data_IF_212727133594
#
_entry.id   IF_212727133594
#
_cell.length_a   1.000
_cell.length_b   1.000
_cell.length_c   1.000
_cell.angle_alpha   90.00
_cell.angle_beta   90.00
_cell.angle_gamma   90.00
#
_symmetry.space_group_name_H-M   'P 1'
#
loop_
_entity.id
_entity.type
_entity.pdbx_description
1 polymer ?
#
# COMPACT_ATOMS: atom_id res chain seq x y z
N UNK A 1 65.09 -17.02 55.66
CA UNK A 1 64.83 -17.47 54.55
C UNK A 1 63.54 -17.93 54.62
N UNK A 2 62.58 -17.28 54.54
CA UNK A 2 60.85 -18.63 54.71
C UNK A 2 60.60 -18.30 53.47
N UNK A 3 60.04 -19.71 53.18
CA UNK A 3 59.28 -19.88 52.28
C UNK A 3 57.57 -19.81 52.57
N UNK A 4 57.14 -19.09 51.98
CA UNK A 4 55.97 -18.78 51.79
C UNK A 4 55.18 -20.03 50.53
N UNK A 5 54.77 -21.05 51.66
CA UNK A 5 53.55 -21.85 50.52
C UNK A 5 52.47 -21.25 50.02
N UNK A 6 52.60 -21.25 48.50
CA UNK A 6 51.24 -20.32 47.94
C UNK A 6 50.45 -21.52 47.79
N UNK A 7 49.50 -21.12 48.77
CA UNK A 7 47.94 -22.46 48.26
C UNK A 7 47.56 -21.91 47.27
N UNK A 8 46.90 -22.06 46.39
CA UNK A 8 46.69 -22.15 45.10
C UNK A 8 44.88 -22.40 45.41
N UNK A 9 44.35 -21.41 46.03
CA UNK A 9 42.84 -21.85 46.10
C UNK A 9 42.06 -22.00 44.41
N UNK A 10 42.19 -23.21 44.37
CA UNK A 10 41.74 -24.36 43.07
C UNK A 10 40.25 -23.26 42.85
N UNK A 11 39.72 -22.38 42.32
CA UNK A 11 38.20 -21.78 41.71
C UNK A 11 38.18 -23.05 41.54
N UNK A 12 36.59 -23.21 41.87
CA UNK A 12 36.14 -24.17 41.17
C UNK A 12 35.08 -23.83 39.92
N UNK A 13 36.02 -23.62 38.79
CA UNK A 13 35.02 -23.41 37.40
C UNK A 13 34.89 -24.72 36.70
N UNK A 14 33.77 -24.47 36.17
CA UNK A 14 32.95 -25.77 35.42
C UNK A 14 33.92 -25.87 34.31
N UNK A 15 34.40 -26.97 33.95
CA UNK A 15 35.16 -27.74 33.20
C UNK A 15 34.20 -28.94 31.62
N UNK A 16 34.21 -28.60 30.80
CA UNK A 16 33.36 -29.31 29.93
C UNK A 16 34.27 -30.56 30.13
N UNK A 17 35.05 -30.99 30.34
CA UNK A 17 35.98 -32.40 29.95
C UNK A 17 35.67 -33.25 31.75
N UNK A 18 35.21 -32.05 33.01
CA UNK A 18 34.41 -32.68 34.12
C UNK A 18 33.25 -33.22 33.87
N UNK A 19 32.32 -32.41 33.58
CA UNK A 19 30.79 -32.39 32.79
C UNK A 19 30.87 -33.77 31.96
N UNK A 20 31.56 -33.72 31.11
CA UNK A 20 31.15 -34.82 30.55
C UNK A 20 31.95 -36.03 30.82
N UNK A 21 32.83 -36.37 31.64
CA UNK A 21 33.12 -37.76 32.52
C UNK A 21 32.54 -38.28 33.39
N UNK A 22 31.81 -36.51 33.86
CA UNK A 22 30.14 -37.33 35.33
C UNK A 22 29.10 -37.86 34.47
N UNK A 23 28.61 -36.95 33.13
CA UNK A 23 27.43 -37.25 32.28
C UNK A 23 27.48 -38.71 32.32
N UNK A 24 28.90 -39.41 31.51
CA UNK A 24 29.31 -39.85 30.91
C UNK A 24 29.03 -41.53 31.45
N UNK A 25 28.39 -41.67 32.62
CA UNK A 25 28.06 -42.96 33.41
C UNK A 25 26.73 -43.21 32.68
N UNK A 26 26.88 -44.07 32.05
CA UNK A 26 25.62 -45.32 31.97
C UNK A 26 24.26 -45.23 32.19
N UNK A 27 23.74 -45.17 33.15
CA UNK A 27 22.92 -44.55 34.14
C UNK A 27 22.33 -43.61 34.57
N UNK A 28 23.34 -42.60 34.07
CA UNK A 28 22.93 -40.81 33.97
C UNK A 28 22.83 -40.69 32.89
N UNK A 29 23.18 -41.24 31.51
CA UNK A 29 22.80 -40.59 31.09
C UNK A 29 21.48 -41.08 29.81
N UNK A 30 21.44 -42.41 30.34
CA UNK A 30 19.78 -43.28 30.55
C UNK A 30 18.61 -42.23 30.99
N UNK A 31 19.31 -41.23 32.68
CA UNK A 31 18.30 -40.87 33.29
C UNK A 31 17.66 -39.46 32.63
N UNK A 32 18.62 -38.76 31.78
CA UNK A 32 18.91 -37.82 31.37
C UNK A 32 17.94 -37.98 30.28
N UNK A 33 18.09 -38.92 29.28
CA UNK A 33 17.57 -39.83 28.30
C UNK A 33 16.29 -39.72 28.08
N UNK A 34 15.57 -40.53 29.41
CA UNK A 34 14.16 -40.69 29.77
C UNK A 34 13.39 -39.63 30.64
N UNK A 35 14.10 -38.57 31.04
CA UNK A 35 13.51 -37.46 31.09
C UNK A 35 12.71 -36.42 30.30
N UNK A 36 13.94 -36.34 30.13
CA UNK A 36 13.77 -35.74 27.93
C UNK A 36 12.74 -36.30 27.05
N UNK A 37 12.93 -37.43 26.91
CA UNK A 37 11.79 -37.84 26.44
C UNK A 37 10.09 -38.05 26.85
N UNK A 38 9.91 -38.30 28.40
CA UNK A 38 9.09 -38.04 28.67
C UNK A 38 8.44 -36.31 28.69
N UNK A 39 9.27 -35.22 28.74
CA UNK A 39 9.08 -33.82 28.23
C UNK A 39 8.99 -33.86 27.07
N UNK A 40 9.30 -34.18 26.12
CA UNK A 40 9.15 -34.43 24.75
C UNK A 40 7.50 -35.15 24.54
N UNK A 41 7.40 -36.32 25.06
CA UNK A 41 5.77 -37.01 25.13
C UNK A 41 5.09 -35.84 25.77
N UNK A 42 4.95 -35.61 27.19
CA UNK A 42 4.51 -34.57 27.98
C UNK A 42 3.98 -32.93 26.82
N UNK A 43 4.85 -32.38 26.06
CA UNK A 43 4.74 -31.29 25.80
C UNK A 43 4.05 -31.52 24.26
N UNK A 44 4.37 -32.87 23.74
CA UNK A 44 3.76 -33.33 22.49
C UNK A 44 2.03 -33.54 22.57
N UNK A 45 2.23 -34.19 23.74
CA UNK A 45 0.40 -34.41 23.88
C UNK A 45 -0.26 -33.19 24.13
N UNK A 46 0.31 -32.38 25.17
CA UNK A 46 0.14 -30.72 25.63
C UNK A 46 -0.59 -29.80 24.42
N UNK A 47 0.85 -30.02 23.32
CA UNK A 47 0.27 -29.38 21.94
C UNK A 47 -0.82 -29.68 21.16
N UNK A 48 -0.90 -31.31 21.22
CA UNK A 48 -1.80 -31.97 20.41
C UNK A 48 -3.39 -31.94 20.96
N UNK A 49 -3.66 -31.55 22.28
CA UNK A 49 -4.88 -32.21 22.82
C UNK A 49 -5.30 -30.18 23.19
N UNK A 50 -4.61 -29.39 23.99
CA UNK A 50 -4.29 -28.19 24.44
C UNK A 50 -4.15 -26.96 23.36
N UNK A 51 -2.88 -27.03 22.78
CA UNK A 51 -2.85 -26.00 22.51
C UNK A 51 -3.09 -26.13 20.82
N UNK A 52 -3.47 -27.06 19.81
CA UNK A 52 -3.80 -27.48 18.67
C UNK A 52 -5.39 -27.66 18.88
N UNK A 53 -6.00 -28.05 19.75
CA UNK A 53 -7.84 -28.50 19.67
C UNK A 53 -8.38 -27.04 19.71
N UNK A 54 -7.59 -26.27 20.03
CA UNK A 54 -8.06 -24.90 19.95
C UNK A 54 -7.88 -23.50 18.88
N UNK A 55 -7.22 -23.96 17.98
CA UNK A 55 -7.35 -23.15 17.24
C UNK A 55 -7.12 -23.49 15.25
N UNK A 56 -8.45 -23.75 15.27
CA UNK A 56 -8.80 -24.36 13.79
C UNK A 56 -9.03 -22.67 13.03
N UNK A 57 -7.94 -22.74 11.91
CA UNK A 57 -7.70 -21.74 11.13
C UNK A 57 -8.16 -22.25 9.42
N UNK A 58 -9.26 -21.61 9.02
CA UNK A 58 -9.41 -21.65 7.67
C UNK A 58 -8.81 -20.91 6.66
N UNK A 59 -8.55 -21.81 5.58
CA UNK A 59 -7.48 -21.24 4.56
C UNK A 59 -8.79 -21.07 3.23
N UNK A 60 -8.48 -20.46 2.50
CA UNK A 60 -8.91 -20.17 0.85
C UNK A 60 -8.00 -19.68 0.37
N UNK A 61 -7.40 -20.17 -0.98
CA UNK A 61 -7.02 -20.14 -2.05
C UNK A 61 -7.59 -19.34 -3.22
N UNK A 62 -7.60 -18.26 -3.73
CA UNK A 62 -8.10 -18.27 -5.12
C UNK A 62 -6.94 -16.84 -5.71
N UNK A 63 -7.80 -16.84 -7.05
CA UNK A 63 -6.86 -16.43 -7.71
C UNK A 63 -8.01 -14.72 -8.72
N UNK A 64 -7.98 -13.79 -8.82
CA UNK A 64 -8.47 -12.76 -9.45
C UNK A 64 -8.01 -12.56 -10.62
N UNK A 65 -8.84 -13.49 -11.45
CA UNK A 65 -8.50 -12.75 -13.43
C UNK A 65 -9.44 -11.51 -13.70
N UNK A 66 -9.02 -10.58 -14.31
CA UNK A 66 -9.53 -9.34 -15.20
C UNK A 66 -8.70 -8.86 -16.31
N UNK A 67 -8.87 -8.18 -17.14
CA UNK A 67 -8.27 -7.48 -17.78
C UNK A 67 -6.78 -6.81 -17.45
N UNK A 68 -5.48 -7.28 -17.41
CA UNK A 68 -4.28 -6.47 -17.34
C UNK A 68 -4.33 -6.79 -15.86
N UNK A 69 -4.90 -8.14 -15.22
CA UNK A 69 -4.13 -8.76 -13.81
C UNK A 69 -2.79 -9.16 -14.08
N UNK A 70 -2.50 -9.16 -14.91
CA UNK A 70 -0.93 -10.02 -15.06
C UNK A 70 0.18 -8.75 -14.44
N UNK A 71 -0.16 -7.55 -14.83
CA UNK A 71 0.49 -6.30 -14.77
C UNK A 71 0.55 -5.98 -13.21
N UNK A 72 -0.52 -6.61 -12.78
CA UNK A 72 -1.32 -6.17 -10.93
C UNK A 72 -1.66 -4.66 -11.44
N UNK A 73 -1.68 -4.35 -12.23
CA UNK A 73 -2.78 -2.60 -12.34
C UNK A 73 -4.53 -2.74 -12.56
N UNK A 74 -5.08 -2.07 -11.91
CA UNK A 74 -6.28 -1.72 -11.80
C UNK A 74 -6.46 -0.76 -13.54
N UNK A 75 -8.01 -0.63 -13.33
CA UNK A 75 -8.22 -0.03 -14.63
C UNK A 75 -7.80 1.30 -14.83
N UNK A 76 -7.62 2.05 -13.69
CA UNK A 76 -7.08 3.48 -13.56
C UNK A 76 -5.65 3.83 -13.84
N UNK A 77 -4.55 2.20 -14.10
CA UNK A 77 -3.34 2.43 -14.20
C UNK A 77 -2.82 2.12 -12.38
N UNK A 78 -3.56 2.45 -11.65
CA UNK A 78 -3.12 2.47 -9.92
C UNK A 78 -2.60 0.71 -9.64
N UNK A 79 -1.81 0.30 -8.66
CA UNK A 79 -1.26 -0.67 -8.39
C UNK A 79 -2.46 -1.62 -7.46
N UNK A 80 -2.61 -2.60 -8.03
CA UNK A 80 -3.82 -3.48 -7.12
C UNK A 80 -3.37 -3.99 -5.84
N UNK A 81 -4.13 -3.53 -4.72
CA UNK A 81 -3.58 -3.94 -3.82
C UNK A 81 -4.44 -5.01 -2.84
N UNK A 82 -3.64 -6.28 -2.87
CA UNK A 82 -4.48 -7.10 -2.25
C UNK A 82 -4.95 -7.87 -0.74
N UNK A 83 -4.44 -6.43 0.01
CA UNK A 83 -4.86 -6.18 0.96
C UNK A 83 -6.05 -5.56 1.57
N UNK A 84 -6.57 -5.10 0.73
CA UNK A 84 -7.70 -4.18 0.51
C UNK A 84 -8.79 -5.28 0.69
N UNK A 85 -9.13 -6.19 0.47
CA UNK A 85 -9.71 -7.31 0.08
C UNK A 85 -10.22 -7.61 1.52
N UNK A 86 -9.68 -7.74 2.37
CA UNK A 86 -9.92 -7.61 3.79
C UNK A 86 -10.05 -6.65 5.14
N UNK A 87 -9.90 -5.40 4.11
CA UNK A 87 -10.23 -4.49 5.24
C UNK A 87 -10.95 -4.55 5.81
N UNK A 88 -11.39 -3.62 7.10
CA UNK A 88 -12.77 -3.72 7.65
C UNK A 88 -13.61 -3.43 7.52
N UNK A 89 -13.83 -2.34 6.39
CA UNK A 89 -14.83 -1.91 5.56
C UNK A 89 -15.57 -2.64 4.64
N UNK A 90 -14.62 -3.18 4.17
CA UNK A 90 -15.16 -4.12 3.05
C UNK A 90 -15.59 -5.88 3.70
N UNK A 91 -14.87 -6.66 4.44
CA UNK A 91 -15.28 -7.23 5.65
C UNK A 91 -16.65 -6.85 6.35
N UNK A 92 -17.44 -5.67 6.56
CA UNK A 92 -18.16 -5.19 7.23
C UNK A 92 -19.58 -4.93 5.80
N UNK A 93 -19.10 -4.44 4.99
CA UNK A 93 -20.21 -4.87 3.99
C UNK A 93 -20.64 -5.95 3.33
N UNK A 94 -19.52 -7.11 3.13
CA UNK A 94 -20.04 -8.33 3.29
C UNK A 94 -20.78 -8.93 4.37
N UNK A 95 -20.62 -8.89 5.83
CA UNK A 95 -21.41 -8.86 6.97
C UNK A 95 -22.85 -8.40 6.47
N UNK A 96 -23.13 -7.42 6.52
CA UNK A 96 -24.33 -6.53 6.41
C UNK A 96 -25.25 -6.65 4.99
N UNK A 97 -24.89 -7.75 3.86
CA UNK A 97 -25.16 -8.28 3.20
C UNK A 97 -26.34 -9.05 3.45
N UNK A 98 -26.12 -10.23 4.57
CA UNK A 98 -26.45 -11.44 4.33
C UNK A 98 -26.82 -11.74 6.12
N UNK A 99 -27.73 -12.37 6.34
CA UNK A 99 -28.70 -11.45 7.49
C UNK A 99 -27.46 -13.16 8.59
N UNK A 100 -27.02 -14.09 7.73
CA UNK A 100 -26.15 -15.31 7.83
C UNK A 100 -24.87 -15.06 8.53
N UNK A 101 -24.41 -13.86 8.49
CA UNK A 101 -22.97 -13.38 8.87
C UNK A 101 -23.08 -12.55 9.78
N UNK A 102 -24.80 -12.17 10.48
CA UNK A 102 -24.46 -10.72 11.42
C UNK A 102 -24.04 -11.16 12.89
N UNK A 103 -23.09 -12.18 12.57
CA UNK A 103 -22.84 -13.00 14.42
C UNK A 103 -21.39 -12.41 14.26
N UNK A 104 -20.94 -12.30 13.15
CA UNK A 104 -19.44 -12.47 12.76
C UNK A 104 -19.23 -10.68 13.48
N UNK A 105 -17.80 -11.17 14.75
CA UNK A 105 -16.97 -10.23 14.91
C UNK A 105 -15.87 -9.32 14.12
N UNK A 106 -16.11 -8.68 12.89
CA UNK A 106 -15.14 -7.76 12.17
C UNK A 106 -14.02 -7.14 12.66
N UNK A 107 -14.83 -6.22 13.52
CA UNK A 107 -13.78 -5.33 14.52
C UNK A 107 -12.82 -6.64 15.28
N UNK A 108 -13.49 -7.37 16.12
CA UNK A 108 -12.42 -8.27 16.94
C UNK A 108 -11.14 -8.80 15.75
N UNK A 109 -11.76 -9.66 14.82
CA UNK A 109 -11.29 -9.95 13.23
C UNK A 109 -9.79 -9.51 13.13
N UNK A 110 -10.06 -8.21 12.90
CA UNK A 110 -9.06 -7.43 11.88
C UNK A 110 -7.97 -6.79 12.96
N UNK A 111 -8.63 -6.09 14.12
CA UNK A 111 -7.92 -5.53 15.40
C UNK A 111 -7.17 -6.26 16.12
N UNK A 112 -7.01 -7.70 15.68
CA UNK A 112 -6.42 -9.01 16.78
C UNK A 112 -5.38 -9.79 15.30
N UNK A 113 -5.27 -9.24 14.39
CA UNK A 113 -5.04 -9.43 12.87
C UNK A 113 -5.24 -11.47 13.08
N UNK A 114 -6.60 -11.81 13.10
CA UNK A 114 -7.08 -13.19 13.20
C UNK A 114 -7.19 -12.90 11.72
N UNK A 115 -7.21 -12.65 10.71
CA UNK A 115 -7.51 -12.67 9.16
C UNK A 115 -6.30 -12.18 8.41
N UNK A 116 -6.24 -12.84 7.62
CA UNK A 116 -4.44 -12.23 6.88
C UNK A 116 -4.71 -12.94 4.89
N UNK A 117 -4.33 -12.39 4.73
CA UNK A 117 -4.29 -11.89 2.98
C UNK A 117 -2.46 -12.23 2.87
N UNK A 118 -2.33 -13.25 1.92
CA UNK A 118 -0.65 -13.48 0.99
C UNK A 118 -0.46 -13.42 -0.19
N UNK A 119 -0.09 -12.98 -0.88
CA UNK A 119 0.47 -13.60 -2.10
C UNK A 119 1.09 -15.03 -2.22
N UNK A 120 0.67 -16.39 -2.64
CA UNK A 120 1.35 -17.12 -3.03
C UNK A 120 2.73 -17.29 -4.09
N UNK A 121 3.71 -17.31 -2.97
CA UNK A 121 4.97 -17.60 -3.59
C UNK A 121 5.11 -19.13 -3.98
N UNK A 122 5.42 -19.55 -4.79
CA UNK A 122 6.45 -21.12 -5.48
C UNK A 122 7.86 -20.73 -4.79
N UNK A 123 8.11 -21.76 -4.01
CA UNK A 123 9.55 -21.62 -3.04
C UNK A 123 10.30 -22.07 -4.66
N UNK A 124 10.42 -22.49 -5.44
CA UNK A 124 10.71 -23.45 -6.63
C UNK A 124 11.58 -22.55 -7.71
N UNK A 125 10.74 -21.84 -8.04
CA UNK A 125 10.82 -20.95 -8.96
C UNK A 125 11.36 -19.26 -9.30
N UNK A 126 11.88 -18.35 -9.35
CA UNK A 126 12.31 -16.67 -9.12
C UNK A 126 11.20 -16.21 -9.88
N UNK A 127 10.74 -16.49 -11.17
CA UNK A 127 9.73 -16.05 -12.44
C UNK A 127 8.39 -16.20 -12.28
N UNK A 128 7.66 -16.80 -10.84
CA UNK A 128 6.29 -16.85 -10.81
C UNK A 128 5.92 -16.11 -10.35
N UNK A 129 6.04 -14.77 -9.77
CA UNK A 129 5.35 -13.48 -9.23
C UNK A 129 4.07 -12.88 -9.74
N UNK A 130 4.13 -13.54 -10.74
CA UNK A 130 2.98 -13.35 -12.15
C UNK A 130 1.61 -13.40 -11.89
N UNK A 131 1.27 -14.92 -11.16
CA UNK A 131 -0.14 -15.46 -10.90
C UNK A 131 -1.14 -14.26 -10.13
N UNK A 132 -1.30 -13.63 -9.25
CA UNK A 132 -2.04 -13.23 -8.86
C UNK A 132 -2.41 -14.39 -7.74
N UNK A 133 -2.20 -15.27 -7.32
CA UNK A 133 -2.61 -15.88 -6.59
C UNK A 133 -2.82 -15.84 -5.06
N UNK A 134 -3.92 -15.76 -4.50
CA UNK A 134 -3.80 -15.08 -3.20
C UNK A 134 -4.38 -16.49 -1.98
N UNK A 135 -3.94 -16.10 -0.98
CA UNK A 135 -4.44 -17.12 0.06
C UNK A 135 -4.61 -16.18 1.35
N UNK A 136 -6.47 -16.37 1.92
CA UNK A 136 -6.71 -15.47 3.08
C UNK A 136 -6.70 -16.84 4.17
N UNK A 137 -6.26 -16.32 5.00
CA UNK A 137 -6.88 -17.55 6.47
C UNK A 137 -7.36 -16.45 7.65
N UNK A 138 -7.92 -16.93 7.83
CA UNK A 138 -8.90 -16.84 9.29
C UNK A 138 -8.91 -17.57 10.51
N UNK A 139 -8.74 -17.09 11.51
CA UNK A 139 -9.46 -17.97 12.44
C UNK A 139 -10.91 -18.75 12.83
N UNK A 140 -10.86 -19.76 13.01
CA UNK A 140 -12.39 -20.31 12.92
C UNK A 140 -13.59 -20.21 14.35
N UNK A 141 -12.87 -19.37 15.46
CA UNK A 141 -13.78 -18.59 16.24
C UNK A 141 -15.09 -17.85 15.65
N UNK A 142 -14.56 -17.54 14.82
CA UNK A 142 -15.12 -16.39 14.27
C UNK A 142 -16.89 -16.94 13.07
N UNK A 143 -16.76 -18.60 13.24
CA UNK A 143 -17.43 -18.93 12.53
C UNK A 143 -18.30 -20.34 13.13
N UNK A 144 -19.35 -20.39 12.54
CA UNK A 144 -20.15 -21.79 13.01
C UNK A 144 -19.71 -23.17 12.63
N UNK A 145 -19.12 -23.25 11.69
CA UNK A 145 -18.67 -24.12 11.00
C UNK A 145 -17.61 -23.51 9.77
N UNK A 146 -17.28 -24.50 8.70
CA UNK A 146 -16.57 -24.40 7.51
C UNK A 146 -17.30 -24.18 6.38
N UNK A 147 -18.54 -24.19 6.45
CA UNK A 147 -19.49 -23.79 5.44
C UNK A 147 -19.72 -22.08 5.49
N UNK A 148 -20.05 -21.74 6.77
CA UNK A 148 -20.38 -20.25 6.67
C UNK A 148 -18.62 -19.55 6.63
N UNK A 149 -17.52 -20.07 6.76
CA UNK A 149 -16.08 -19.29 6.65
C UNK A 149 -16.06 -19.65 5.30
N UNK A 150 -16.65 -20.58 4.22
CA UNK A 150 -16.54 -20.76 3.33
C UNK A 150 -17.53 -19.58 2.52
N UNK A 151 -18.56 -19.19 2.28
CA UNK A 151 -19.34 -18.93 2.12
C UNK A 151 -18.88 -17.35 2.72
N UNK A 152 -18.57 -16.75 3.78
CA UNK A 152 -18.24 -15.62 3.72
C UNK A 152 -17.05 -14.99 3.22
N UNK A 153 -15.56 -15.90 2.76
CA UNK A 153 -14.52 -15.82 2.66
C UNK A 153 -14.95 -15.71 1.14
N UNK A 154 -15.79 -16.60 0.66
CA UNK A 154 -16.16 -16.59 -1.21
C UNK A 154 -16.59 -14.78 -1.61
N UNK A 155 -17.84 -14.65 -0.49
CA UNK A 155 -18.24 -12.99 -0.61
C UNK A 155 -17.31 -12.17 -0.66
N UNK A 156 -16.20 -12.09 0.55
CA UNK A 156 -15.41 -11.47 0.64
C UNK A 156 -14.63 -11.16 -0.59
N UNK A 157 -14.43 -12.66 -1.79
CA UNK A 157 -13.83 -12.00 -2.92
C UNK A 157 -14.31 -11.73 -3.95
N UNK A 158 -15.58 -12.08 -3.98
CA UNK A 158 -16.35 -11.66 -4.57
C UNK A 158 -16.74 -9.95 -4.96
N UNK A 159 -17.14 -9.54 -3.51
CA UNK A 159 -16.94 -8.07 -3.68
C UNK A 159 -15.54 -7.64 -3.70
N UNK A 160 -14.91 -8.05 -3.98
CA UNK A 160 -13.36 -7.21 -4.68
C UNK A 160 -13.60 -7.18 -5.85
N UNK A 161 -14.43 -8.11 -7.07
CA UNK A 161 -14.98 -7.93 -8.28
C UNK A 161 -15.69 -6.89 -8.16
N UNK A 162 -16.90 -6.29 -7.58
CA UNK A 162 -17.68 -5.18 -7.47
C UNK A 162 -17.18 -4.32 -7.25
N UNK A 163 -15.94 -3.65 -6.35
CA UNK A 163 -15.21 -3.17 -6.68
C UNK A 163 -14.68 -2.32 -7.26
N UNK A 164 -13.90 -3.06 -8.35
CA UNK A 164 -13.06 -3.25 -9.51
C UNK A 164 -14.13 -2.54 -10.62
N UNK A 165 -15.38 -3.05 -10.24
CA UNK A 165 -16.34 -2.86 -11.77
C UNK A 165 -16.92 -1.73 -11.15
N UNK A 166 -17.36 -1.00 -9.81
CA UNK A 166 -17.39 0.29 -9.46
C UNK A 166 -17.20 1.39 -9.64
N UNK A 167 -15.12 1.16 -9.26
CA UNK A 167 -14.25 1.68 -10.21
C UNK A 167 -14.16 1.94 -11.31
N UNK A 168 -14.29 1.08 -12.43
CA UNK A 168 -14.65 1.35 -14.03
C UNK A 168 -15.80 2.04 -13.78
N UNK A 169 -17.11 2.35 -13.26
CA UNK A 169 -18.23 2.65 -13.35
C UNK A 169 -17.72 4.60 -13.48
N UNK A 170 -16.99 4.55 -11.92
CA UNK A 170 -16.43 6.16 -11.64
C UNK A 170 -15.06 6.51 -11.96
N UNK A 171 -14.71 5.76 -13.01
CA UNK A 171 -13.94 6.49 -14.33
C UNK A 171 -14.24 7.35 -14.81
N UNK A 172 -13.47 9.03 -14.56
CA UNK A 172 -14.65 9.77 -15.67
C UNK A 172 -13.19 9.84 -17.17
N UNK A 173 -13.86 9.18 -18.53
CA UNK A 173 -13.68 8.52 -19.47
C UNK A 173 -13.29 9.90 -20.46
N UNK A 174 -14.39 11.12 -19.93
CA UNK A 174 -14.47 12.20 -20.48
C UNK A 174 -13.78 13.51 -20.22
N UNK A 175 -12.71 13.30 -19.05
CA UNK A 175 -11.82 13.83 -18.66
C UNK A 175 -11.57 15.23 -19.57
N UNK A 176 -10.80 14.89 -20.38
CA UNK A 176 -10.61 16.19 -21.50
C UNK A 176 -11.86 16.73 -22.33
N UNK A 177 -13.07 16.31 -22.15
CA UNK A 177 -13.93 17.05 -22.84
C UNK A 177 -14.55 17.87 -22.03
N UNK A 178 -13.74 18.29 -20.65
CA UNK A 178 -14.51 19.52 -19.81
C UNK A 178 -15.47 20.42 -20.45
N UNK A 179 -16.40 21.18 -20.16
CA UNK A 179 -16.79 21.80 -20.77
C UNK A 179 -16.38 22.80 -20.70
N UNK A 180 -16.24 23.83 -22.15
CA UNK A 180 -15.15 25.17 -22.61
C UNK A 180 -15.77 25.85 -21.60
N UNK A 181 -15.41 27.22 -21.31
CA UNK A 181 -15.68 28.39 -20.75
C UNK A 181 -15.23 29.38 -21.52
N UNK A 182 -15.62 30.72 -21.19
CA UNK A 182 -15.38 32.28 -22.42
C UNK A 182 -13.78 32.26 -22.17
N UNK A 183 -13.11 31.92 -21.18
CA UNK A 183 -11.62 31.81 -21.64
C UNK A 183 -10.64 30.73 -22.48
N UNK A 184 -11.78 29.70 -22.37
CA UNK A 184 -11.01 28.43 -23.52
C UNK A 184 -11.22 28.90 -25.15
N UNK A 185 -9.96 29.00 -25.43
CA UNK A 185 -9.07 29.18 -26.89
C UNK A 185 -9.79 28.46 -27.69
N UNK A 186 -9.57 28.44 -28.98
CA UNK A 186 -10.12 27.55 -30.09
C UNK A 186 -9.07 26.59 -29.95
N UNK A 187 -7.81 27.27 -30.00
CA UNK A 187 -6.60 26.06 -29.68
C UNK A 187 -6.59 25.14 -28.83
N UNK A 188 -6.62 25.39 -27.37
CA UNK A 188 -7.06 24.88 -26.11
C UNK A 188 -8.47 23.88 -26.67
N UNK A 189 -9.59 23.96 -27.10
CA UNK A 189 -10.60 22.97 -27.80
C UNK A 189 -10.28 21.80 -28.76
N UNK A 190 -9.11 22.58 -29.86
CA UNK A 190 -8.95 21.26 -30.51
C UNK A 190 -7.87 20.70 -29.57
N UNK A 191 -6.65 21.12 -28.70
CA UNK A 191 -5.85 20.17 -28.27
C UNK A 191 -6.78 19.51 -27.30
N UNK A 192 -7.36 19.83 -26.37
CA UNK A 192 -7.93 18.81 -25.61
C UNK A 192 -8.70 18.02 -26.48
N UNK A 193 -9.19 18.02 -27.25
CA UNK A 193 -10.33 17.10 -28.48
C UNK A 193 -8.73 15.91 -29.08
N UNK A 194 -7.19 16.23 -29.61
CA UNK A 194 -6.36 15.90 -29.78
C UNK A 194 -6.18 14.83 -28.80
N UNK A 195 -6.03 15.10 -27.78
CA UNK A 195 -5.66 14.65 -25.57
C UNK A 195 -6.67 13.55 -25.88
N UNK A 196 -7.93 13.55 -26.09
CA UNK A 196 -9.17 12.80 -25.74
C UNK A 196 -8.95 11.68 -26.89
N UNK A 197 -8.82 12.30 -28.20
CA UNK A 197 -8.76 10.74 -29.15
C UNK A 197 -7.24 10.05 -28.66
N UNK A 198 -6.03 10.47 -28.55
CA UNK A 198 -5.11 10.11 -27.96
C UNK A 198 -5.27 8.94 -26.80
N UNK A 199 -5.86 9.51 -25.67
CA UNK A 199 -6.48 8.79 -24.65
C UNK A 199 -7.08 7.84 -24.88
N UNK A 200 -8.24 7.66 -25.56
CA UNK A 200 -9.61 6.57 -26.11
C UNK A 200 -8.33 5.93 -27.13
N UNK A 201 -7.45 6.06 -27.45
CA UNK A 201 -6.68 5.02 -28.44
C UNK A 201 -6.02 4.44 -27.66
N UNK A 202 -5.08 4.83 -26.60
CA UNK A 202 -4.73 4.32 -25.38
C UNK A 202 -5.33 3.03 -24.75
N UNK A 203 -6.56 3.56 -24.41
CA UNK A 203 -7.36 2.56 -23.56
C UNK A 203 -7.76 1.53 -24.25
N UNK A 204 -7.61 1.56 -26.05
CA UNK A 204 -7.76 0.26 -26.16
C UNK A 204 -6.64 -0.40 -27.08
N UNK A 205 -5.38 0.17 -26.86
CA UNK A 205 -3.97 -0.11 -27.16
C UNK A 205 -3.83 -1.27 -25.86
N UNK A 206 -4.56 -0.63 -24.77
CA UNK A 206 -4.28 -1.60 -23.48
C UNK A 206 -4.98 -2.58 -23.75
N UNK A 207 -5.88 -3.09 -24.33
CA UNK A 207 -6.73 -3.99 -24.62
C UNK A 207 -6.48 -4.97 -25.20
N UNK A 208 -6.06 -4.68 -26.89
CA UNK A 208 -5.82 -4.66 -28.12
C UNK A 208 -4.63 -6.31 -27.84
N UNK A 209 -3.35 -5.98 -27.01
CA UNK A 209 -2.68 -7.55 -27.18
C UNK A 209 -3.55 -8.73 -26.76
N UNK A 210 -4.12 -8.86 -26.03
CA UNK A 210 -4.71 -9.86 -25.20
C UNK A 210 -6.15 -9.87 -25.70
N UNK A 211 -7.13 -9.06 -26.14
CA UNK A 211 -8.62 -9.21 -26.56
C UNK A 211 -8.85 -8.52 -27.91
N UNK A 212 -7.88 -7.88 -28.71
CA UNK A 212 -8.49 -7.65 -29.43
C UNK A 212 -9.84 -8.09 -30.70
N UNK A 213 -9.32 -9.86 -30.19
CA UNK A 213 -10.41 -10.56 -31.38
C UNK A 213 -11.23 -10.84 -30.35
N UNK A 214 -11.75 -10.33 -29.07
CA UNK A 214 -13.05 -10.96 -28.35
C UNK A 214 -14.33 -9.80 -28.97
N UNK A 215 -15.28 -10.65 -28.74
CA UNK A 215 -16.58 -9.86 -29.24
C UNK A 215 -17.24 -9.24 -28.34
N UNK A 216 -17.52 -7.53 -28.00
CA UNK A 216 -18.59 -7.19 -26.89
C UNK A 216 -19.77 -6.84 -28.10
N UNK A 217 -21.13 -6.95 -27.80
CA UNK A 217 -22.06 -6.76 -28.97
C UNK A 217 -21.95 -7.06 -29.91
N UNK A 218 -21.21 -8.44 -30.37
CA UNK A 218 -20.86 -8.89 -31.68
C UNK A 218 -19.83 -8.37 -32.46
N UNK A 219 -19.29 -7.54 -31.78
CA UNK A 219 -18.04 -6.82 -32.63
C UNK A 219 -17.05 -7.37 -32.12
N UNK A 220 -15.59 -6.91 -32.56
CA UNK A 220 -14.29 -7.18 -32.00
C UNK A 220 -14.17 -6.26 -31.20
N UNK A 221 -13.31 -6.01 -30.19
CA UNK A 221 -12.75 -4.62 -29.76
C UNK A 221 -11.54 -3.72 -30.52
N UNK A 222 -10.86 -4.65 -31.68
CA UNK A 222 -10.10 -3.98 -32.63
C UNK A 222 -11.02 -3.09 -33.61
N UNK A 223 -12.27 -3.66 -34.23
CA UNK A 223 -13.20 -2.84 -34.77
C UNK A 223 -13.70 -2.17 -33.68
N UNK A 224 -13.73 -1.67 -33.01
CA UNK A 224 -14.24 -0.44 -32.47
C UNK A 224 -12.97 0.58 -32.28
N UNK A 225 -11.55 0.29 -32.25
CA UNK A 225 -10.60 1.08 -32.40
C UNK A 225 -10.92 1.36 -33.76
N UNK A 226 -10.56 0.73 -34.50
CA UNK A 226 -10.49 0.68 -36.17
C UNK A 226 -11.85 2.37 -36.70
N UNK A 227 -12.65 1.78 -35.96
CA UNK A 227 -14.30 3.21 -36.04
C UNK A 227 -13.84 4.47 -35.10
N UNK A 228 -13.21 4.31 -33.75
CA UNK A 228 -12.46 5.12 -33.58
C UNK A 228 -11.85 6.36 -34.63
N UNK A 229 -10.85 5.58 -34.73
CA UNK A 229 -9.67 5.94 -35.82
C UNK A 229 -10.47 6.64 -37.07
N UNK A 230 -11.58 6.22 -37.68
CA UNK A 230 -12.25 6.36 -38.99
C UNK A 230 -13.19 7.82 -38.74
N UNK A 231 -13.83 7.44 -37.40
CA UNK A 231 -14.76 8.66 -36.80
C UNK A 231 -13.83 9.94 -36.40
N UNK A 232 -12.69 10.13 -36.28
CA UNK A 232 -12.37 10.91 -35.94
C UNK A 232 -11.07 11.43 -37.27
N UNK A 233 -10.91 10.66 -38.25
CA UNK A 233 -9.83 10.99 -39.68
C UNK A 233 -11.44 10.98 -40.77
N UNK A 234 -12.83 11.57 -40.33
CA UNK A 234 -13.71 11.96 -41.15
C UNK A 234 -13.83 12.86 -42.06
N UNK A 235 -14.85 13.66 -41.98
CA UNK A 235 -15.30 14.85 -42.79
C UNK A 235 -14.36 15.93 -42.35
N UNK A 236 -14.56 15.61 -40.54
CA UNK A 236 -13.71 16.69 -40.13
C UNK A 236 -13.17 16.05 -39.35
N UNK A 237 -11.61 16.67 -39.36
CA UNK A 237 -10.50 16.37 -38.85
C UNK A 237 -9.85 17.73 -37.55
N UNK A 238 -9.37 16.70 -36.71
CA UNK A 238 -8.71 17.45 -35.62
C UNK A 238 -7.38 18.77 -36.44
N UNK A 239 -6.90 18.05 -36.93
CA UNK A 239 -5.43 18.35 -38.10
C UNK A 239 -6.18 19.47 -39.39
N UNK A 240 -7.28 19.71 -39.69
CA UNK A 240 -7.77 20.37 -40.33
C UNK A 240 -8.28 21.49 -39.87
N UNK A 241 -9.29 21.23 -38.91
CA UNK A 241 -9.26 22.63 -37.75
C UNK A 241 -8.42 23.43 -37.54
N UNK A 242 -6.88 22.59 -37.06
CA UNK A 242 -5.95 23.27 -36.70
C UNK A 242 -5.40 23.73 -37.79
N UNK A 243 -5.34 23.51 -38.68
CA UNK A 243 -4.71 24.17 -40.17
C UNK A 243 -5.47 25.38 -40.52
N UNK A 244 -6.64 25.37 -40.25
CA UNK A 244 -7.67 26.20 -40.72
C UNK A 244 -7.63 27.19 -39.66
N UNK A 245 -7.51 26.71 -38.32
CA UNK A 245 -7.20 27.94 -37.50
C UNK A 245 -6.14 28.98 -37.56
N UNK A 246 -5.25 28.12 -37.72
CA UNK A 246 -3.35 28.68 -38.08
C UNK A 246 -3.49 29.62 -39.38
N UNK A 247 -3.83 29.42 -40.30
CA UNK A 247 -4.37 29.59 -41.81
C UNK A 247 -4.93 31.09 -41.86
N UNK A 248 -6.15 31.02 -41.20
CA UNK A 248 -7.06 31.97 -41.61
C UNK A 248 -7.15 33.00 -40.64
N UNK A 249 -6.42 33.08 -39.36
CA UNK A 249 -6.27 33.81 -38.56
C UNK A 249 -7.12 34.75 -37.54
N UNK A 250 -8.08 32.86 -37.54
CA UNK A 250 -9.22 33.70 -36.78
C UNK A 250 -9.23 33.93 -35.27
N UNK A 251 -10.21 34.88 -34.49
CA UNK A 251 -10.19 35.29 -33.37
C UNK A 251 -10.19 33.63 -32.84
N UNK A 252 -9.23 33.86 -31.72
CA UNK A 252 -9.00 32.80 -30.85
C UNK A 252 -9.99 31.99 -29.71
N UNK A 253 -10.84 33.04 -29.34
CA UNK A 253 -12.03 33.19 -28.74
C UNK A 253 -13.97 33.49 -29.23
N UNK A 254 -14.96 32.34 -29.08
CA UNK A 254 -15.82 32.62 -29.87
C UNK A 254 -16.75 33.43 -28.92
N UNK A 255 -16.15 34.45 -27.69
CA UNK A 255 -17.27 35.87 -27.58
C UNK A 255 -15.80 36.28 -26.83
N UNK A 256 -15.03 37.10 -27.66
CA UNK A 256 -14.37 38.13 -26.60
C UNK A 256 -14.74 39.25 -25.84
N UNK A 257 -15.63 39.62 -26.06
CA UNK A 257 -16.50 40.67 -25.10
C UNK A 257 -16.29 40.26 -23.88
N UNK A 258 -16.88 38.73 -23.16
CA UNK A 258 -16.51 38.18 -21.76
C UNK A 258 -15.63 37.66 -21.61
N UNK A 259 -14.69 37.66 -22.34
CA UNK A 259 -13.19 37.97 -21.82
C UNK A 259 -12.50 39.09 -21.41
N UNK A 260 -12.88 40.06 -22.16
CA UNK A 260 -12.42 41.56 -21.66
C UNK A 260 -13.12 41.70 -20.48
N UNK A 261 -14.16 41.17 -20.35
CA UNK A 261 -15.07 41.36 -18.83
C UNK A 261 -14.40 40.66 -17.49
N UNK A 262 -13.75 39.65 -18.04
CA UNK A 262 -12.61 38.94 -17.19
C UNK A 262 -11.92 39.80 -17.03
N UNK A 263 -11.13 40.22 -17.61
CA UNK A 263 -9.37 41.10 -17.50
C UNK A 263 -10.24 42.21 -16.36
N UNK A 264 -11.61 42.98 -17.16
CA UNK A 264 -12.14 43.82 -16.24
C UNK A 264 -12.23 43.28 -14.95
N UNK A 265 -12.86 42.01 -14.37
CA UNK A 265 -13.25 41.58 -13.34
C UNK A 265 -11.65 41.21 -12.35
N UNK A 266 -10.73 41.06 -13.25
CA UNK A 266 -9.32 40.50 -12.59
C UNK A 266 -8.60 42.21 -11.75
N UNK A 267 -8.57 42.72 -12.98
CA UNK A 267 -8.05 44.34 -12.72
C UNK A 267 -8.33 44.74 -11.81
N UNK A 268 -10.33 44.25 -11.10
CA UNK A 268 -10.67 45.25 -9.92
C UNK A 268 -10.20 44.20 -9.13
N UNK A 269 -9.49 42.82 -9.03
CA UNK A 269 -9.59 42.50 -8.15
C UNK A 269 -8.10 42.50 -7.11
N UNK A 270 -7.22 42.81 -8.84
CA UNK A 270 -5.68 43.42 -8.47
C UNK A 270 -6.27 44.78 -7.83
N UNK A 271 -6.64 45.73 -7.89
CA UNK A 271 -6.92 47.18 -7.23
C UNK A 271 -7.35 46.85 -5.73
N UNK A 272 -7.91 45.71 -5.56
CA UNK A 272 -8.30 45.80 -4.32
C UNK A 272 -7.26 44.96 -3.60
N UNK A 273 -6.92 44.09 -3.87
CA UNK A 273 -5.30 43.65 -3.40
C UNK A 273 -4.33 44.82 -3.08
N UNK A 274 -3.99 45.38 -4.03
CA UNK A 274 -2.88 46.34 -3.83
C UNK A 274 -3.59 47.56 -3.02
N UNK A 275 -4.73 48.23 -2.61
CA UNK A 275 -4.94 48.57 -1.50
C UNK A 275 -4.97 48.06 -0.05
N UNK A 276 -5.53 46.66 0.17
CA UNK A 276 -5.04 46.24 1.25
C UNK A 276 -3.58 45.62 1.57
N UNK A 277 -3.02 45.46 0.59
CA UNK A 277 -1.26 45.50 0.86
C UNK A 277 -1.05 46.46 1.42
N UNK A 278 -1.48 48.00 1.07
CA UNK A 278 -1.77 49.38 1.33
C UNK A 278 -1.11 49.54 3.39
N UNK A 279 -2.82 49.12 3.00
CA UNK A 279 -3.03 49.26 4.44
C UNK A 279 -2.39 48.26 5.70
N UNK A 280 -2.04 46.89 5.27
CA UNK A 280 -1.63 46.13 5.66
C UNK A 280 0.14 46.27 6.35
N UNK A 281 0.61 47.16 5.22
CA UNK A 281 2.05 47.61 5.44
C UNK A 281 2.13 48.97 6.54
N UNK A 282 1.05 49.54 6.19
CA UNK A 282 1.08 50.98 7.22
C UNK A 282 0.38 50.50 8.65
N UNK A 283 -0.02 49.49 8.62
CA UNK A 283 -0.69 48.70 9.76
C UNK A 283 0.80 47.44 11.17
N UNK A 284 1.70 47.26 9.61
CA UNK A 284 3.17 46.73 9.61
C UNK A 284 3.82 47.80 10.31
N UNK A 285 4.26 48.50 9.81
CA UNK A 285 4.79 49.76 10.06
C UNK A 285 4.35 50.42 11.19
N UNK A 286 3.28 51.01 11.49
CA UNK A 286 2.84 51.41 12.54
C UNK A 286 3.13 50.79 13.91
N UNK A 287 2.89 49.62 13.80
CA UNK A 287 3.10 48.31 14.89
C UNK A 287 4.93 48.68 15.28
N UNK A 288 5.37 48.46 14.20
CA UNK A 288 7.13 48.32 14.45
C UNK A 288 7.01 50.30 15.03
N UNK A 289 6.85 50.80 14.66
CA UNK A 289 7.16 52.44 15.28
C UNK A 289 6.63 52.29 17.02
N UNK A 290 5.35 51.79 17.00
CA UNK A 290 5.07 51.73 18.33
C UNK A 290 5.83 50.76 19.34
N UNK A 291 6.18 49.68 18.94
CA UNK A 291 6.82 48.43 20.18
C UNK A 291 8.27 47.62 19.43
N UNK A 292 8.83 48.19 17.66
CA UNK A 292 9.93 47.70 17.53
C UNK A 292 11.01 47.42 18.14
N UNK A 293 11.31 48.27 19.39
CA UNK A 293 12.60 47.99 20.38
C UNK A 293 12.41 46.52 21.32
N UNK A 294 10.88 46.89 21.64
CA UNK A 294 10.88 45.41 22.74
C UNK A 294 9.33 44.36 22.73
N UNK A 295 9.82 44.07 21.34
CA UNK A 295 8.75 42.96 20.77
C UNK A 295 8.19 41.85 21.90
N UNK A 296 6.41 41.74 22.18
CA UNK A 296 6.20 40.62 22.92
C UNK A 296 6.11 39.04 21.95
N UNK A 297 5.99 38.46 22.72
CA UNK A 297 4.99 37.13 21.97
C UNK A 297 3.93 37.40 21.12
N UNK A 298 3.00 37.54 21.38
CA UNK A 298 2.44 38.40 21.11
C UNK A 298 1.97 38.84 19.58
N UNK A 299 3.12 40.16 19.42
CA UNK A 299 3.40 41.19 18.91
C UNK A 299 4.37 40.02 17.55
N UNK A 300 5.36 39.34 17.85
CA UNK A 300 5.79 38.39 16.92
C UNK A 300 4.65 37.79 16.14
N UNK A 301 3.95 36.94 16.58
CA UNK A 301 2.87 36.27 16.24
C UNK A 301 2.22 37.29 15.37
N UNK A 302 1.40 38.32 15.46
CA UNK A 302 1.26 39.54 14.71
C UNK A 302 1.75 40.15 13.64
N UNK A 303 3.01 40.44 13.63
CA UNK A 303 3.54 40.13 12.74
C UNK A 303 3.67 39.00 11.22
N UNK A 304 3.99 37.82 11.82
CA UNK A 304 3.71 37.00 11.18
C UNK A 304 2.61 36.91 10.47
N UNK A 305 1.80 36.86 10.63
CA UNK A 305 0.29 37.15 10.39
C UNK A 305 -0.02 38.08 8.92
N UNK A 306 0.01 39.39 9.67
CA UNK A 306 0.83 40.44 8.43
C UNK A 306 1.65 39.61 7.45
N UNK A 307 2.50 39.55 7.67
CA UNK A 307 3.76 39.55 6.51
C UNK A 307 3.00 37.91 5.67
N UNK A 308 2.57 37.32 6.38
CA UNK A 308 1.72 35.86 5.52
C UNK A 308 0.50 36.27 4.58
N UNK A 309 -0.40 37.55 5.39
CA UNK A 309 -0.89 37.37 4.35
C UNK A 309 -0.63 38.83 3.40
N UNK A 310 0.10 39.76 3.36
CA UNK A 310 1.35 40.52 2.49
C UNK A 310 2.10 38.85 1.24
N UNK A 311 2.28 38.41 1.68
CA UNK A 311 3.06 37.38 1.05
C UNK A 311 1.76 36.85 -0.15
N UNK A 312 0.52 36.64 0.96
CA UNK A 312 -0.27 35.80 -0.25
C UNK A 312 -1.07 36.87 -1.11
N UNK A 313 -1.12 37.91 -0.93
CA UNK A 313 -1.79 39.27 -1.69
C UNK A 313 -0.57 39.34 -3.01
N UNK A 314 0.64 39.39 -2.40
CA UNK A 314 1.48 39.91 -3.87
C UNK A 314 1.54 38.67 -5.17
N UNK A 315 1.65 37.40 -4.09
CA UNK A 315 1.46 35.81 -4.86
C UNK A 315 0.32 36.10 -6.11
N UNK A 316 -0.95 36.60 -5.51
CA UNK A 316 -2.37 36.45 -6.25
C UNK A 316 -2.12 37.35 -7.13
N UNK A 317 -1.51 39.14 -6.87
CA UNK A 317 -1.33 39.43 -7.76
C UNK A 317 -0.47 39.59 -8.98
N UNK A 318 0.48 38.51 -8.66
CA UNK A 318 1.50 38.12 -9.48
C UNK A 318 0.88 37.26 -10.30
N UNK A 319 -0.13 36.45 -9.60
CA UNK A 319 -1.07 35.27 -10.60
C UNK A 319 -2.11 36.36 -11.41
N UNK A 320 -2.63 37.15 -11.14
CA UNK A 320 -3.65 37.91 -12.18
C UNK A 320 -2.79 38.89 -13.05
N UNK A 321 -1.69 38.95 -12.74
CA UNK A 321 -0.95 40.13 -13.63
C UNK A 321 -0.58 38.61 -14.74
N UNK A 322 -0.49 37.31 -14.42
CA UNK A 322 0.11 36.24 -15.81
C UNK A 322 -1.32 35.80 -16.46
N UNK A 323 -2.38 35.96 -15.45
CA UNK A 323 -3.85 35.67 -16.03
C UNK A 323 -4.52 36.55 -16.86
N UNK A 324 -3.97 37.70 -16.91
CA UNK A 324 -4.22 39.25 -17.87
C UNK A 324 -3.64 39.04 -18.99
N UNK A 325 -2.63 38.64 -18.46
CA UNK A 325 -1.46 38.68 -20.05
C UNK A 325 -1.65 37.43 -20.73
N UNK A 326 -1.93 36.88 -20.54
CA UNK A 326 -2.52 35.25 -21.35
C UNK A 326 -4.13 35.38 -22.14
N UNK A 327 -5.10 36.28 -21.08
CA UNK A 327 -6.12 36.54 -21.95
C UNK A 327 -5.93 37.66 -22.75
N UNK A 328 -5.36 38.56 -23.16
CA UNK A 328 -4.95 39.62 -23.74
C UNK A 328 -3.71 38.82 -25.18
N UNK A 329 -3.33 38.13 -24.60
CA UNK A 329 -2.41 37.59 -26.05
C UNK A 329 -3.43 36.56 -26.63
N UNK A 330 -4.33 35.94 -25.87
CA UNK A 330 -5.03 35.05 -26.50
C UNK A 330 -6.19 35.73 -27.50
N UNK A 331 -6.75 37.00 -27.01
CA UNK A 331 -7.89 38.26 -27.99
C UNK A 331 -6.16 38.88 -28.74
N UNK A 332 -5.32 38.40 -28.94
CA UNK A 332 -4.52 38.90 -30.17
C UNK A 332 -3.89 40.59 -29.64
N UNK A 333 -4.49 40.58 -28.76
CA UNK A 333 -3.68 42.26 -28.18
C UNK A 333 -2.08 42.01 -28.63
N UNK A 334 -1.35 42.83 -28.86
CA UNK A 334 -0.03 42.79 -29.15
C UNK A 334 0.57 44.01 -27.69
N UNK A 335 1.71 43.28 -26.64
CA UNK A 335 2.44 44.39 -25.68
C UNK A 335 3.26 45.00 -26.12
N UNK A 336 3.06 46.94 -25.80
CA UNK A 336 3.61 47.71 -25.98
C UNK A 336 3.99 48.53 -24.92
N UNK A 337 5.48 48.58 -24.04
CA UNK A 337 5.38 48.67 -22.98
C UNK A 337 4.39 48.09 -21.71
N UNK A 338 3.83 49.01 -21.52
CA UNK A 338 2.60 48.63 -20.27
C UNK A 338 1.26 48.73 -21.09
N UNK A 339 1.15 49.04 -21.96
CA UNK A 339 -0.18 49.17 -22.61
C UNK A 339 -0.60 48.09 -24.12
N UNK A 340 -1.61 47.33 -23.58
CA UNK A 340 -1.84 46.45 -24.48
C UNK A 340 -2.94 47.21 -26.21
N UNK A 341 -2.42 46.87 -26.69
CA UNK A 341 -2.40 47.34 -28.18
C UNK A 341 -3.63 46.38 -28.69
N UNK A 342 -4.77 47.03 -29.10
CA UNK A 342 -5.85 46.18 -29.76
C UNK A 342 -5.14 45.78 -31.06
N UNK A 343 -5.73 44.43 -31.63
CA UNK A 343 -4.69 43.56 -32.73
C UNK A 343 -5.15 44.34 -34.11
N UNK A 344 -5.84 45.41 -34.43
CA UNK A 344 -5.77 45.85 -35.51
C UNK A 344 -6.62 47.73 -35.13
N UNK A 345 -5.16 48.20 -34.95
CA UNK A 345 -5.22 49.54 -34.85
C UNK A 345 -5.48 50.10 -36.97
N UNK A 346 -6.37 50.84 -36.97
CA UNK A 346 -6.79 51.53 -38.00
C UNK A 346 -7.64 50.41 -39.09
N UNK A 347 -9.10 50.02 -39.24
CA UNK A 347 -9.85 50.30 -40.61
C UNK A 347 -9.66 48.75 -40.57
N UNK A 348 -9.21 47.27 -40.03
CA UNK A 348 -9.29 45.84 -40.00
C UNK A 348 -10.81 45.70 -40.03
N UNK A 349 -11.52 45.23 -40.34
CA UNK A 349 -12.80 44.37 -39.39
C UNK A 349 -11.49 42.88 -38.64
N UNK A 350 -12.27 42.91 -37.56
CA UNK A 350 -11.51 41.84 -36.35
C UNK A 350 -11.65 40.72 -37.41
N UNK A 351 -11.14 39.73 -37.40
CA UNK A 351 -11.33 38.35 -38.06
C UNK A 351 -12.10 37.43 -37.31
N UNK A 352 -13.08 37.34 -37.33
CA UNK A 352 -14.49 36.49 -37.45
C UNK A 352 -14.52 35.25 -37.27
N UNK A 353 -14.36 33.88 -36.64
CA UNK A 353 -14.17 32.78 -36.87
C UNK A 353 -15.83 32.32 -37.74
N UNK A 354 -15.46 31.39 -38.94
CA UNK A 354 -16.58 31.07 -39.83
C UNK A 354 -17.65 30.54 -38.98
N UNK A 355 -19.01 30.50 -39.34
CA UNK A 355 -19.50 29.55 -38.89
C UNK A 355 -19.74 28.05 -39.16
N UNK A 356 -18.91 27.77 -40.50
CA UNK A 356 -18.62 26.73 -40.81
C UNK A 356 -17.69 25.80 -39.52
N UNK A 357 -16.78 26.86 -39.30
CA UNK A 357 -15.54 25.96 -38.05
C UNK A 357 -16.10 25.84 -36.97
N UNK A 358 -17.05 27.01 -36.24
CA UNK A 358 -17.70 26.39 -35.35
C UNK A 358 -18.50 25.20 -35.39
N UNK A 359 -19.43 25.40 -36.84
CA UNK A 359 -20.41 24.04 -36.39
C UNK A 359 -19.32 22.62 -36.61
N UNK A 360 -18.50 22.82 -37.46
CA UNK A 360 -17.54 22.01 -37.56
C UNK A 360 -16.67 21.29 -36.30
N UNK A 361 -16.14 22.41 -35.56
CA UNK A 361 -15.81 21.83 -33.90
C UNK A 361 -17.09 21.12 -33.03
N UNK A 362 -18.17 21.68 -33.21
CA UNK A 362 -19.14 21.10 -32.30
C UNK A 362 -19.66 19.75 -33.25
N UNK A 363 -19.74 19.54 -34.32
CA UNK A 363 -19.76 18.29 -34.66
C UNK A 363 -18.54 17.07 -34.61
N UNK A 364 -17.49 17.91 -34.27
CA UNK A 364 -16.55 16.62 -33.90
C UNK A 364 -15.99 16.91 -32.96
N UNK A 365 -16.95 17.26 -31.66
CA UNK A 365 -17.27 17.50 -30.08
C UNK A 365 -17.86 16.72 -29.76
N UNK A 366 -19.05 16.46 -30.82
CA UNK A 366 -20.57 14.99 -30.17
C UNK A 366 -19.70 13.98 -30.94
N UNK A 367 -19.54 13.70 -32.17
CA UNK A 367 -18.57 12.40 -32.19
C UNK A 367 -17.36 12.01 -31.14
N UNK A 368 -16.68 12.88 -30.58
CA UNK A 368 -15.94 12.59 -29.40
C UNK A 368 -16.27 11.57 -28.38
N UNK A 369 -17.47 12.94 -28.13
CA UNK A 369 -18.31 12.34 -26.66
C UNK A 369 -19.39 11.37 -27.01
N UNK A 370 -19.39 10.51 -28.52
CA UNK A 370 -20.66 9.59 -28.60
C UNK A 370 -19.30 8.38 -28.74
N UNK A 371 -18.03 8.51 -28.68
CA UNK A 371 -16.80 7.41 -28.98
C UNK A 371 -16.29 7.34 -27.52
N UNK A 372 -15.96 8.18 -26.79
CA UNK A 372 -16.43 8.42 -25.59
C UNK A 372 -16.72 7.31 -24.62
N UNK A 373 -18.26 7.58 -24.57
CA UNK A 373 -19.40 6.58 -24.20
C UNK A 373 -19.26 5.34 -24.76
N UNK A 374 -18.94 5.16 -26.30
CA UNK A 374 -18.79 3.89 -26.41
C UNK A 374 -17.07 3.24 -26.42
N UNK A 375 -16.39 3.41 -26.09
CA UNK A 375 -14.94 3.14 -25.34
C UNK A 375 -15.20 2.57 -23.87
N UNK A 376 -15.89 3.43 -22.95
CA UNK A 376 -16.59 2.96 -21.68
C UNK A 376 -17.18 2.33 -21.78
N UNK A 377 -18.16 1.82 -22.42
CA UNK A 377 -19.39 0.93 -22.69
C UNK A 377 -18.57 -0.47 -23.19
N UNK A 378 -17.47 -0.71 -23.81
CA UNK A 378 -16.78 -1.33 -24.45
C UNK A 378 -16.12 -1.97 -23.34
N UNK A 379 -14.86 -1.22 -22.75
CA UNK A 379 -14.15 -1.66 -21.09
C UNK A 379 -14.82 -2.05 -20.20
N UNK A 380 -16.41 -1.72 -20.17
CA UNK A 380 -17.67 -2.00 -18.86
C UNK A 380 -17.43 -3.40 -19.02
N UNK A 381 -17.91 -3.67 -20.35
CA UNK A 381 -18.38 -5.28 -20.56
C UNK A 381 -17.52 -5.82 -20.94
N UNK A 382 -15.83 -5.89 -21.23
CA UNK A 382 -15.23 -6.65 -21.64
C UNK A 382 -14.84 -7.26 -19.94
N UNK A 383 -14.96 -6.14 -19.00
CA UNK A 383 -14.36 -6.55 -17.61
C UNK A 383 -15.65 -7.36 -17.36
N UNK A 384 -16.50 -6.97 -16.95
CA UNK A 384 -17.24 -7.76 -16.98
C UNK A 384 -17.87 -9.05 -17.29
N UNK A 385 -17.30 -9.46 -18.40
CA UNK A 385 -17.09 -10.92 -19.08
C UNK A 385 -16.08 -11.06 -18.89
N UNK A 386 -15.08 -10.38 -18.60
CA UNK A 386 -13.48 -11.49 -18.59
C UNK A 386 -13.16 -11.36 -17.03
N UNK A 387 -13.73 -10.71 -16.21
CA UNK A 387 -13.27 -10.70 -14.51
C UNK A 387 -14.00 -11.71 -13.74
N UNK A 388 -13.03 -12.51 -13.45
CA UNK A 388 -13.96 -13.66 -12.23
C UNK A 388 -12.60 -13.81 -11.05
N UNK A 389 -13.48 -14.53 -10.22
CA UNK A 389 -12.68 -14.93 -9.15
C UNK A 389 -12.80 -16.48 -9.36
N UNK A 390 -11.14 -16.87 -9.32
CA UNK A 390 -10.76 -18.45 -9.33
C UNK A 390 -10.98 -19.35 -8.54
N UNK A 391 -11.43 -19.60 -7.74
CA UNK A 391 -11.06 -20.46 -6.16
C UNK A 391 -10.39 -22.06 -7.08
N UNK A 392 -9.16 -21.90 -5.61
CA UNK A 392 -8.13 -23.05 -6.21
C UNK A 392 -9.19 -24.41 -5.46
N UNK A 393 -9.79 -24.15 -4.81
CA UNK A 393 -10.17 -25.60 -4.15
C UNK A 393 -11.91 -25.15 -4.32
N UNK A 394 -12.72 -26.67 -3.65
CA UNK A 394 -14.28 -26.12 -3.28
C UNK A 394 -14.63 -26.13 -2.11
N UNK A 395 -14.55 -24.99 -1.48
CA UNK A 395 -14.21 -24.43 0.44
C UNK A 395 -13.38 -23.82 0.53
N UNK A 396 -12.99 -23.79 1.71
CA UNK A 396 -12.08 -23.23 2.67
C UNK A 396 -11.34 -25.05 3.50
N UNK A 397 -10.03 -24.93 3.01
CA UNK A 397 -9.53 -25.94 4.06
C UNK A 397 -9.59 -25.50 5.54
N UNK A 398 -9.41 -26.63 6.44
CA UNK A 398 -9.27 -26.59 7.53
C UNK A 398 -8.04 -26.97 8.01
N UNK A 399 -6.86 -25.90 8.68
CA UNK A 399 -6.00 -25.86 8.90
C UNK A 399 -5.33 -25.89 10.28
N UNK A 400 -5.26 -26.64 10.84
CA UNK A 400 -5.07 -26.72 12.47
C UNK A 400 -3.89 -25.35 12.69
N UNK A 401 -4.19 -24.66 13.25
CA UNK A 401 -2.85 -23.11 13.84
C UNK A 401 -2.30 -23.91 14.41
N UNK A 402 -1.35 -23.52 14.58
CA UNK A 402 -0.30 -24.13 15.98
C UNK A 402 1.48 -24.63 15.23
N UNK A 403 2.36 -24.50 16.18
CA UNK A 403 3.36 -25.13 15.74
C UNK A 403 3.34 -27.02 16.05
N UNK A 404 4.00 -27.48 15.03
CA UNK A 404 4.01 -28.74 14.51
C UNK A 404 4.32 -29.85 16.05
N UNK A 405 3.49 -30.60 16.45
CA UNK A 405 3.44 -31.89 17.35
C UNK A 405 5.04 -32.23 16.98
N UNK A 406 5.40 -32.24 16.01
CA UNK A 406 6.86 -32.59 16.27
C UNK A 406 8.04 -31.79 16.85
N UNK A 407 7.90 -30.76 16.12
CA UNK A 407 8.92 -29.24 16.70
C UNK A 407 8.61 -29.32 17.96
N UNK A 408 7.11 -29.03 18.32
CA UNK A 408 7.25 -29.16 20.01
C UNK A 408 7.66 -30.00 20.53
N UNK A 409 7.43 -30.93 20.25
CA UNK A 409 7.80 -32.56 20.77
C UNK A 409 9.73 -31.98 21.18
N UNK A 410 10.12 -31.64 19.77
CA UNK A 410 11.75 -31.34 19.58
C UNK A 410 12.05 -30.64 20.51
N UNK A 411 11.90 -29.31 20.60
CA UNK A 411 12.26 -28.23 21.51
C UNK A 411 11.71 -28.50 22.55
N UNK A 412 10.44 -29.16 23.34
CA UNK A 412 10.82 -29.87 24.65
C UNK A 412 11.66 -30.94 24.91
N UNK A 413 12.42 -31.84 23.78
CA UNK A 413 13.18 -32.91 24.39
C UNK A 413 14.51 -31.99 24.62
N UNK A 414 14.90 -31.48 23.92
CA UNK A 414 16.25 -30.53 23.67
C UNK A 414 16.43 -29.77 24.88
N UNK A 415 15.16 -28.73 25.27
CA UNK A 415 15.41 -27.93 27.11
C UNK A 415 15.16 -28.95 27.95
N UNK A 416 14.26 -30.04 28.47
CA UNK A 416 14.43 -30.83 29.08
C UNK A 416 15.97 -31.72 28.89
N UNK A 417 16.85 -31.98 28.15
CA UNK A 417 17.60 -32.69 27.95
C UNK A 417 18.44 -31.38 28.70
N UNK A 418 18.86 -30.51 28.21
CA UNK A 418 19.78 -29.61 29.09
C UNK A 418 19.70 -29.59 30.05
N UNK A 419 18.74 -29.14 30.59
CA UNK A 419 18.01 -28.95 32.16
C UNK A 419 18.74 -30.06 33.01
N UNK A 420 18.27 -31.28 32.35
CA UNK A 420 18.51 -32.83 33.02
C UNK A 420 19.91 -33.06 33.26
N UNK A 421 20.67 -32.63 31.95
CA UNK A 421 22.24 -32.55 32.55
C UNK A 421 23.09 -32.41 33.11
N UNK A 422 22.54 -30.63 33.24
CA UNK A 422 23.02 -29.39 34.48
C UNK A 422 22.21 -30.48 35.65
N UNK A 423 21.29 -30.77 35.94
CA UNK A 423 20.76 -31.58 37.16
C UNK A 423 21.63 -32.51 37.32
N UNK A 424 21.60 -33.64 36.67
CA UNK A 424 22.63 -35.01 36.30
C UNK A 424 23.91 -34.52 36.54
N UNK A 425 24.31 -33.79 36.40
CA UNK A 425 26.21 -32.73 36.50
C UNK A 425 26.04 -32.81 38.15
N UNK A 426 25.37 -31.22 38.70
CA UNK A 426 25.64 -31.37 39.78
C UNK A 426 25.00 -32.53 41.00
N UNK A 427 23.88 -33.00 40.68
CA UNK A 427 23.88 -34.16 41.66
C UNK A 427 25.04 -35.38 41.81
N UNK A 428 25.40 -35.50 40.60
CA UNK A 428 27.22 -36.67 40.35
C UNK A 428 27.74 -35.98 41.27
N UNK A 429 28.39 -34.69 40.57
CA UNK A 429 29.34 -34.10 41.35
C UNK A 429 29.58 -34.36 43.19
N UNK A 430 28.49 -33.85 43.40
CA UNK A 430 28.13 -33.89 44.79
C UNK A 430 28.62 -35.58 45.39
N UNK A 431 27.81 -36.19 45.20
CA UNK A 431 27.36 -37.57 45.11
C UNK A 431 29.13 -38.00 44.96
N UNK A 432 29.80 -37.91 43.55
CA UNK A 432 31.48 -38.22 43.66
C UNK A 432 31.90 -37.51 44.49
N UNK A 433 31.57 -36.63 44.72
CA UNK A 433 32.77 -35.96 46.00
C UNK A 433 32.81 -36.51 47.46
N UNK A 434 31.52 -36.93 47.98
CA UNK A 434 31.15 -37.99 48.88
C UNK A 434 31.71 -38.79 49.21
N UNK A 435 31.81 -39.95 47.98
CA UNK A 435 32.48 -41.25 47.89
C UNK A 435 34.54 -40.83 48.14
N UNK A 436 34.71 -39.88 47.33
CA UNK A 436 36.17 -39.75 47.83
C UNK A 436 36.51 -39.37 49.40
N UNK A 437 35.61 -38.93 49.72
CA UNK A 437 36.00 -38.34 51.11
C UNK A 437 35.65 -39.44 52.18
N UNK A 438 34.26 -40.70 51.90
CA UNK A 438 34.61 -41.34 52.42
C UNK A 438 35.37 -42.81 52.67
N UNK A 439 35.84 -42.57 51.12
CA UNK A 439 37.47 -43.36 50.69
C UNK A 439 38.45 -43.40 51.26
N UNK A 440 38.57 -41.54 52.02
CA UNK A 440 39.99 -41.21 52.54
C UNK A 440 40.31 -41.86 54.21
N UNK A 441 38.84 -41.43 54.36
CA UNK A 441 38.88 -41.73 56.16
C UNK A 441 39.58 -43.24 56.90
N UNK A 442 39.62 -44.32 55.90
CA UNK A 442 39.96 -45.17 56.94
C UNK A 442 41.47 -45.45 56.73
N UNK A 443 41.95 -44.62 55.99
CA UNK A 443 43.67 -45.41 55.85
C UNK A 443 44.67 -44.48 56.80
N UNK A 444 44.35 -43.62 57.47
CA UNK A 444 44.40 -42.14 58.33
C UNK A 444 44.72 -43.62 60.00
N UNK A 445 43.61 -43.71 60.14
CA UNK A 445 43.52 -45.38 61.65
C UNK A 445 44.65 -45.92 61.08
N UNK A 446 44.86 -46.89 60.32
CA UNK A 446 45.94 -48.06 60.36
C UNK A 446 47.20 -47.50 60.35
N UNK A 447 47.35 -46.42 59.65
CA UNK A 447 48.75 -45.77 60.04
C UNK A 447 49.36 -45.18 61.50
N UNK A 448 48.72 -44.77 62.00
CA UNK A 448 48.76 -44.64 63.74
C UNK A 448 49.05 -46.15 64.86
N UNK A 449 48.16 -46.91 63.97
CA UNK A 449 48.30 -48.37 64.88
C UNK A 449 49.96 -49.01 64.66
N UNK A 450 49.88 -48.30 63.83
CA UNK A 450 51.53 -49.35 62.68
C UNK A 450 52.74 -48.49 63.56
N UNK A 451 52.53 -47.26 63.80
CA UNK A 451 53.50 -46.41 64.25
C UNK A 451 53.63 -46.64 66.44
N UNK A 452 52.37 -47.03 66.47
CA UNK A 452 52.42 -47.50 68.31
C UNK A 452 53.03 -48.78 68.74
N UNK A 453 52.92 -49.77 67.67
CA UNK A 453 53.43 -51.11 67.56
C UNK A 453 54.98 -51.14 67.75
N UNK A 454 55.71 -50.54 66.56
CA UNK A 454 57.46 -50.48 66.94
C UNK A 454 58.03 -49.66 68.16
N UNK A 455 57.38 -48.91 69.26
CA UNK A 455 57.83 -48.12 70.39
C UNK A 455 57.89 -49.00 71.51
N UNK A 456 57.02 -49.91 71.41
CA UNK A 456 57.22 -51.28 72.65
C UNK A 456 58.31 -51.91 73.01
N UNK A 457 59.52 -52.68 71.32
CA UNK A 457 60.21 -53.64 71.77
C UNK A 457 61.38 -53.28 71.83
N UNK A 458 61.83 -52.33 72.34
CA UNK A 458 62.79 -51.55 72.46
C UNK A 458 63.29 -50.92 74.08
N UNK A 459 63.14 -52.03 74.98
CA UNK A 459 63.29 -51.77 76.45
C UNK A 459 63.33 -53.14 77.14
#
# INVERSE_FOLDING_TARGET
MAYEEEREEERGGFSFAEFFHVIGKKVRILTILGIALAAALILGLVNMFVLKSGKIEYEMTFMIEYPNSENKLLPDGTPFRYESIIYSDKLNAVKDSDEKYSGIDVEKMTTKRNITISEATRKDQQTVSDLGIYTIRVTGDYFSDATQASDFLRAVCDNALDDLFTMIEKTDYSANLVSYNTNTTYSDRIDRLEEQKDFLLEQYDKLMAKYGNELIDGKAVNAYRSELSVALNGDVRISALRQELKNKRYLLHEKPEEILENIEGLNRERVRNEAQLVSLREEVENLYKVYGENPTGGLINAFEVFHTRIAELVARNAVIDVEIEELFVSLGYVKDGDAWIEPNGVGSAVPVTSEKFKSDMEKLYVVMTEQTTTCKTVIQKLYQDKSKVVYQQDGVVVVNGGMSTILMAAIGFIGAFVVAAVAVYFIGRHKDNRLTVAAAEPVSELKLEAAVSEEKDEK
#
